data_IF_575314083785
#
_entry.id   IF_575314083785
#
_cell.length_a   1.000
_cell.length_b   1.000
_cell.length_c   1.000
_cell.angle_alpha   90.00
_cell.angle_beta   90.00
_cell.angle_gamma   90.00
#
_symmetry.space_group_name_H-M   'P 1'
#
loop_
_entity.id
_entity.type
_entity.pdbx_description
1 polymer ?
#
# COMPACT_ATOMS: atom_id res chain seq x y z
N UNK A 1 23.24 3.86 16.91
CA UNK A 1 22.04 3.34 16.39
C UNK A 1 21.11 3.75 16.99
N UNK A 2 20.42 3.33 18.32
CA UNK A 2 19.22 3.84 18.87
C UNK A 2 18.35 5.17 18.97
N UNK A 3 19.49 6.03 18.72
CA UNK A 3 19.18 7.75 18.18
C UNK A 3 18.92 8.18 16.99
N UNK A 4 19.66 7.55 16.25
CA UNK A 4 19.07 7.45 14.72
C UNK A 4 18.10 7.06 14.31
N UNK A 5 17.40 5.81 15.05
CA UNK A 5 15.89 5.18 15.32
C UNK A 5 15.25 5.77 15.90
N UNK A 6 15.68 6.60 16.57
CA UNK A 6 14.61 7.48 17.64
C UNK A 6 14.25 8.40 16.55
N UNK A 7 15.13 9.36 16.39
CA UNK A 7 15.17 10.11 15.10
C UNK A 7 14.42 9.94 14.16
N UNK A 8 14.33 8.69 13.44
CA UNK A 8 13.56 8.56 12.26
C UNK A 8 11.83 8.05 12.82
N UNK A 9 11.81 7.21 13.72
CA UNK A 9 10.15 7.23 14.17
C UNK A 9 10.01 8.70 14.39
N UNK A 10 10.42 9.89 15.30
CA UNK A 10 9.77 11.07 15.28
C UNK A 10 9.28 11.32 13.87
N UNK A 11 10.24 11.78 12.66
CA UNK A 11 9.52 11.90 11.43
C UNK A 11 8.30 11.93 10.74
N UNK A 12 7.20 10.55 11.69
CA UNK A 12 6.20 9.32 11.40
C UNK A 12 5.18 10.75 11.83
N UNK A 13 5.38 11.52 13.25
CA UNK A 13 4.66 12.92 13.37
C UNK A 13 4.44 13.77 12.18
N UNK A 14 5.26 13.90 11.98
CA UNK A 14 5.61 15.03 10.65
C UNK A 14 4.66 14.61 9.47
N UNK A 15 4.94 13.39 9.11
CA UNK A 15 4.58 13.03 7.62
C UNK A 15 3.11 12.24 7.71
N UNK A 16 2.85 11.52 9.03
CA UNK A 16 2.08 10.53 9.12
C UNK A 16 0.85 11.05 10.22
N UNK A 17 1.08 11.51 11.22
CA UNK A 17 -0.23 11.83 11.89
C UNK A 17 -0.84 13.04 11.17
N UNK A 18 -0.45 13.86 10.59
CA UNK A 18 -1.34 14.50 9.43
C UNK A 18 -2.63 14.28 8.75
N UNK A 19 -2.52 12.95 8.78
CA UNK A 19 -3.41 12.19 7.77
C UNK A 19 -4.18 11.33 8.68
N UNK A 20 -4.08 11.02 9.86
CA UNK A 20 -4.29 10.26 10.82
C UNK A 20 -5.52 11.10 11.75
N UNK A 21 -7.10 10.29 11.89
CA UNK A 21 -8.10 11.11 12.04
C UNK A 21 -8.01 11.76 13.50
N UNK A 22 -8.01 13.02 14.78
CA UNK A 22 -7.61 13.59 15.42
C UNK A 22 -9.02 13.65 16.53
N UNK A 23 -8.69 13.02 17.36
CA UNK A 23 -7.39 12.45 18.51
C UNK A 23 -7.30 10.83 17.73
N UNK A 24 -5.77 10.92 17.86
CA UNK A 24 -5.10 9.75 17.94
C UNK A 24 -4.52 8.95 18.72
N UNK A 25 -4.57 7.65 18.85
CA UNK A 25 -3.88 6.93 19.81
C UNK A 25 -2.59 6.39 19.06
N UNK A 26 -1.29 5.45 20.17
CA UNK A 26 -0.45 4.83 19.23
C UNK A 26 -0.84 3.96 18.32
N UNK A 27 -1.75 3.11 18.86
CA UNK A 27 -2.04 2.45 17.52
C UNK A 27 -2.65 2.76 16.82
N UNK A 28 -3.75 3.82 16.39
CA UNK A 28 -4.61 4.34 15.54
C UNK A 28 -3.41 4.88 14.26
N UNK A 29 -2.35 5.50 15.13
CA UNK A 29 -1.49 6.80 14.08
C UNK A 29 -0.56 5.21 13.68
N UNK A 30 -0.04 4.11 14.37
CA UNK A 30 0.92 2.82 13.49
C UNK A 30 0.42 2.01 12.33
N UNK A 31 -1.28 2.11 12.89
CA UNK A 31 -1.86 1.41 11.63
C UNK A 31 -1.77 2.02 10.55
N UNK A 32 -1.65 3.67 10.91
CA UNK A 32 -2.55 4.22 9.74
C UNK A 32 -0.79 4.64 8.92
N UNK A 33 0.07 4.36 9.43
CA UNK A 33 1.42 4.80 9.06
C UNK A 33 1.93 3.34 8.29
N UNK A 34 1.39 1.91 8.34
CA UNK A 34 1.98 1.19 7.56
C UNK A 34 0.86 0.99 6.32
N UNK A 35 -0.11 1.26 6.78
CA UNK A 35 -1.09 1.78 5.62
C UNK A 35 -1.21 2.30 4.55
N UNK A 36 -0.58 3.67 5.18
CA UNK A 36 0.03 4.82 3.65
C UNK A 36 1.32 4.30 3.05
N UNK A 37 2.32 3.46 4.14
CA UNK A 37 3.97 3.03 3.14
C UNK A 37 3.05 1.60 2.27
N UNK A 38 2.15 1.12 2.32
CA UNK A 38 1.16 -0.06 1.40
C UNK A 38 0.71 0.66 0.33
N UNK A 39 -0.13 1.86 1.11
CA UNK A 39 -0.65 2.46 -0.33
C UNK A 39 0.23 3.22 -1.34
N UNK A 40 1.51 3.68 -0.84
CA UNK A 40 2.38 4.44 -1.68
C UNK A 40 3.11 3.34 -2.65
N UNK A 41 2.98 2.04 -2.71
CA UNK A 41 4.19 1.27 -3.16
C UNK A 41 2.79 0.53 -4.37
N UNK A 42 3.59 0.43 -5.21
CA UNK A 42 3.29 -0.41 -6.22
C UNK A 42 3.22 -2.00 -5.93
N UNK A 43 3.00 -2.41 -4.96
CA UNK A 43 2.53 -4.37 -4.31
C UNK A 43 1.63 -5.29 -5.41
N UNK A 44 1.98 -6.16 -5.17
CA UNK A 44 1.51 -7.55 -5.98
C UNK A 44 0.61 -8.28 -4.98
N UNK A 45 0.83 -7.28 -3.35
CA UNK A 45 0.45 -8.50 -1.95
C UNK A 45 -1.53 -7.46 -2.08
N UNK A 46 -2.23 -8.60 -1.67
CA UNK A 46 -3.46 -8.11 -0.78
C UNK A 46 -4.02 -6.99 -0.47
N UNK A 47 -4.80 -6.28 -0.63
CA UNK A 47 -4.66 -5.06 0.30
C UNK A 47 -5.29 -5.04 1.69
N UNK A 48 -5.05 -6.27 2.33
CA UNK A 48 -4.91 -6.66 3.68
C UNK A 48 -3.82 -7.26 4.20
N UNK A 49 -3.12 -7.25 3.73
CA UNK A 49 -1.80 -7.29 3.70
C UNK A 49 -1.06 -6.43 4.86
N UNK A 50 -1.31 -5.04 4.72
CA UNK A 50 -0.86 -3.82 5.50
C UNK A 50 -1.79 -4.00 6.75
N UNK A 51 -2.63 -4.66 6.82
CA UNK A 51 -3.67 -5.02 8.59
C UNK A 51 -3.04 -5.81 9.06
N UNK A 52 -2.30 -7.39 8.04
CA UNK A 52 -1.84 -8.31 8.82
C UNK A 52 -0.71 -8.03 8.98
N UNK A 53 0.27 -7.36 8.70
CA UNK A 53 1.82 -6.72 9.00
C UNK A 53 1.80 -6.01 10.47
N UNK A 54 0.57 -4.94 10.82
CA UNK A 54 -0.01 -4.14 11.55
C UNK A 54 -0.07 -5.17 12.59
N UNK A 55 -1.19 -6.26 12.49
CA UNK A 55 -1.43 -7.03 13.83
C UNK A 55 -0.61 -7.86 14.38
N UNK A 56 0.36 -8.25 13.63
CA UNK A 56 1.85 -9.25 14.37
C UNK A 56 2.67 -8.25 14.66
N UNK A 57 2.99 -6.93 14.44
CA UNK A 57 3.79 -6.40 15.38
C UNK A 57 2.86 -5.40 16.17
N UNK A 58 1.64 -5.48 16.68
CA UNK A 58 1.15 -4.47 17.12
C UNK A 58 1.38 -4.06 18.37
N UNK A 59 1.99 -5.47 19.54
CA UNK A 59 2.22 -4.96 20.92
C UNK A 59 3.89 -4.41 20.85
N UNK A 60 4.81 -4.43 19.74
CA UNK A 60 6.20 -3.69 19.93
C UNK A 60 5.78 -2.02 18.99
N UNK A 61 4.74 -2.09 18.41
CA UNK A 61 4.42 -0.55 17.54
C UNK A 61 3.50 -0.26 18.17
N UNK A 62 2.97 -0.60 19.28
CA UNK A 62 2.14 0.65 20.54
C UNK A 62 2.96 1.11 21.02
N UNK A 63 3.35 0.29 21.98
CA UNK A 63 4.26 0.36 23.05
C UNK A 63 5.42 1.32 22.65
N UNK A 64 6.00 1.39 21.26
CA UNK A 64 7.25 1.89 21.41
C UNK A 64 6.65 3.46 20.60
N UNK A 65 5.05 3.59 20.12
CA UNK A 65 4.94 5.02 19.94
C UNK A 65 4.00 5.50 20.86
N UNK A 66 3.44 4.71 21.99
CA UNK A 66 2.88 5.62 23.49
C UNK A 66 4.17 5.94 24.11
N UNK A 67 5.49 5.71 24.24
CA UNK A 67 6.77 6.01 24.84
C UNK A 67 7.05 7.34 23.88
N UNK A 68 7.19 6.87 22.84
CA UNK A 68 7.15 8.19 21.91
C UNK A 68 6.16 9.72 21.99
N UNK A 69 4.74 9.38 22.34
CA UNK A 69 3.84 10.25 22.10
C UNK A 69 3.50 11.18 22.97
N UNK A 70 4.29 10.25 24.21
CA UNK A 70 4.60 10.74 26.06
C UNK A 70 5.63 11.57 25.64
N UNK A 71 6.75 11.30 25.17
CA UNK A 71 7.96 11.90 25.21
C UNK A 71 7.60 13.60 23.92
N UNK A 72 6.79 13.32 22.94
CA UNK A 72 6.66 14.05 22.13
C UNK A 72 5.60 15.22 22.62
N UNK A 73 4.66 14.79 23.35
CA UNK A 73 4.00 15.61 24.50
C UNK A 73 4.33 16.40 25.80
N UNK A 74 5.61 16.01 26.31
CA UNK A 74 6.59 16.79 26.65
C UNK A 74 6.95 17.90 26.36
N UNK A 75 7.57 18.02 24.49
CA UNK A 75 8.37 18.44 23.72
C UNK A 75 6.93 19.58 22.86
N UNK A 76 5.92 19.17 23.96
CA UNK A 76 4.74 20.21 22.85
C UNK A 76 4.51 20.01 21.31
N UNK A 77 5.20 19.13 20.86
CA UNK A 77 5.16 19.20 19.42
C UNK A 77 3.57 17.85 19.31
N UNK A 78 3.06 17.42 20.34
CA UNK A 78 1.76 16.95 20.61
C UNK A 78 0.59 17.06 21.99
N UNK A 79 -0.65 17.55 21.63
CA UNK A 79 -1.37 17.46 22.51
C UNK A 79 -2.06 16.23 23.10
N UNK A 80 -2.04 16.15 24.69
CA UNK A 80 -3.21 15.32 24.93
C UNK A 80 -4.74 16.00 24.80
N UNK A 81 -5.63 14.78 24.34
CA UNK A 81 -7.09 15.38 24.60
C UNK A 81 -7.86 14.56 24.96
N UNK A 82 -8.19 14.27 25.69
CA UNK A 82 -8.39 12.80 26.61
C UNK A 82 -7.93 11.86 26.32
N UNK A 83 -8.26 10.32 26.15
CA UNK A 83 -7.67 9.35 25.96
C UNK A 83 -6.62 9.22 24.40
N UNK A 84 -6.30 10.42 24.06
CA UNK A 84 -5.48 10.58 22.59
C UNK A 84 -5.26 11.79 22.26
N UNK A 85 -4.13 12.16 21.52
CA UNK A 85 -3.17 13.20 20.69
C UNK A 85 -3.61 13.23 19.62
N UNK A 86 -3.23 14.78 19.95
CA UNK A 86 -3.71 15.84 18.63
C UNK A 86 -2.40 16.07 18.60
N UNK A 87 -2.12 16.38 16.45
CA UNK A 87 -0.79 17.01 16.49
C UNK A 87 -0.94 18.66 17.38
N UNK A 88 0.07 19.44 17.97
CA UNK A 88 -0.03 20.88 17.85
C UNK A 88 -0.09 21.47 16.61
N UNK A 89 1.13 20.79 15.25
CA UNK A 89 1.05 21.49 14.46
C UNK A 89 -0.32 20.86 13.24
N UNK A 90 -1.36 21.78 13.00
CA UNK A 90 -1.80 21.32 11.65
C UNK A 90 -1.39 21.20 10.56
N UNK A 91 -1.15 20.62 9.76
CA UNK A 91 -0.46 20.97 8.21
C UNK A 91 -1.80 21.37 7.61
N UNK A 92 -1.60 22.82 6.89
CA UNK A 92 -2.78 23.51 6.00
C UNK A 92 -2.98 22.28 5.11
N UNK A 93 -3.90 22.82 4.36
CA UNK A 93 -4.41 21.77 3.20
C UNK A 93 -3.99 21.77 2.14
N UNK A 94 -3.20 22.82 1.79
CA UNK A 94 -1.86 22.90 0.87
C UNK A 94 -0.58 21.75 0.98
N UNK A 95 -0.55 21.79 2.18
CA UNK A 95 0.80 20.45 2.72
C UNK A 95 0.21 19.09 2.83
N UNK A 96 -1.35 18.82 2.41
CA UNK A 96 -1.70 17.58 2.31
C UNK A 96 -2.00 17.45 1.45
N UNK A 97 -2.11 18.03 0.08
CA UNK A 97 -2.58 18.19 -1.08
C UNK A 97 -1.19 18.38 -1.78
N UNK A 98 -0.39 18.88 -1.44
CA UNK A 98 1.13 19.08 -2.02
C UNK A 98 2.00 17.15 -2.11
N UNK A 99 2.16 16.59 -0.58
CA UNK A 99 2.34 16.02 -0.13
C UNK A 99 1.45 14.20 -1.48
N UNK A 100 0.21 13.97 -0.98
CA UNK A 100 -0.87 13.53 -1.87
C UNK A 100 -0.33 13.69 -3.40
N UNK A 101 -0.09 14.73 -4.23
CA UNK A 101 0.51 14.58 -5.51
C UNK A 101 1.95 14.26 -5.39
N UNK A 102 2.91 14.47 -4.71
CA UNK A 102 4.47 13.81 -4.62
C UNK A 102 3.97 12.21 -4.52
N UNK A 103 2.88 11.68 -3.95
CA UNK A 103 3.04 9.91 -3.72
C UNK A 103 2.41 9.30 -5.02
N UNK A 104 1.44 10.32 -5.51
CA UNK A 104 0.59 10.07 -7.05
C UNK A 104 1.73 10.43 -8.55
N UNK A 105 2.29 11.41 -8.34
CA UNK A 105 3.55 11.49 -9.17
C UNK A 105 4.52 10.59 -9.20
N UNK A 106 4.80 9.90 -8.11
CA UNK A 106 5.78 9.30 -7.66
C UNK A 106 5.53 7.74 -8.30
N UNK A 107 4.11 7.19 -7.91
CA UNK A 107 3.66 6.40 -8.71
C UNK A 107 3.53 6.46 -10.24
N UNK A 108 3.21 7.32 -11.02
CA UNK A 108 2.80 7.41 -12.50
C UNK A 108 4.19 7.48 -12.79
N UNK A 109 5.01 8.00 -12.28
CA UNK A 109 7.02 7.59 -12.71
C UNK A 109 7.14 6.70 -12.93
N UNK A 110 7.10 5.77 -11.73
CA UNK A 110 7.19 4.53 -11.23
C UNK A 110 6.59 3.40 -12.59
N UNK A 111 5.45 3.99 -12.78
CA UNK A 111 4.60 2.98 -13.87
C UNK A 111 5.13 3.59 -15.24
N UNK A 112 5.36 4.68 -15.49
CA UNK A 112 5.61 5.07 -16.83
C UNK A 112 6.93 4.57 -17.34
N UNK A 113 7.78 4.30 -16.83
CA UNK A 113 9.49 3.85 -16.34
C UNK A 113 8.98 2.28 -16.95
N UNK A 114 8.27 1.61 -16.51
CA UNK A 114 7.84 -0.29 -16.95
C UNK A 114 7.41 0.65 -18.26
N UNK A 115 6.24 1.54 -18.77
CA UNK A 115 5.73 1.62 -20.22
C UNK A 115 6.94 1.93 -21.18
N UNK A 116 7.45 2.53 -20.91
CA UNK A 116 8.97 2.68 -21.42
C UNK A 116 10.47 1.41 -21.83
N UNK A 117 10.08 0.85 -20.77
CA UNK A 117 10.72 -0.60 -20.92
C UNK A 117 10.20 -1.96 -22.00
N UNK A 118 8.62 -1.73 -21.51
CA UNK A 118 7.23 -2.38 -23.06
C UNK A 118 7.91 -2.03 -24.07
N UNK A 119 8.08 -0.49 -24.54
CA UNK A 119 8.22 -0.09 -25.78
C UNK A 119 10.04 -0.51 -25.90
N UNK A 120 10.76 -0.61 -25.46
CA UNK A 120 11.98 -0.63 -25.75
C UNK A 120 11.96 -2.25 -25.87
N UNK A 121 11.53 -3.38 -24.99
CA UNK A 121 11.73 -4.57 -25.40
C UNK A 121 11.02 -5.13 -26.90
N UNK A 122 11.98 -5.42 -27.91
CA UNK A 122 11.37 -6.49 -28.71
C UNK A 122 10.80 -7.62 -28.13
N UNK A 123 10.11 -8.53 -28.99
CA UNK A 123 9.32 -9.36 -28.51
C UNK A 123 8.56 -9.65 -26.87
N UNK A 124 8.49 -8.59 -26.74
CA UNK A 124 7.69 -8.40 -25.31
C UNK A 124 6.12 -8.91 -25.29
N UNK A 125 5.82 -9.02 -26.21
CA UNK A 125 4.30 -9.30 -26.53
C UNK A 125 4.40 -10.87 -26.37
N UNK A 126 5.35 -11.56 -27.28
CA UNK A 126 5.16 -13.31 -27.17
C UNK A 126 5.87 -13.75 -26.00
N UNK A 127 6.61 -13.20 -25.01
CA UNK A 127 7.21 -13.36 -23.63
C UNK A 127 6.13 -13.57 -22.96
N UNK A 128 4.79 -12.39 -23.16
CA UNK A 128 3.77 -12.45 -22.10
C UNK A 128 2.70 -13.52 -22.22
N UNK A 129 2.27 -13.41 -23.63
CA UNK A 129 1.57 -14.63 -23.66
C UNK A 129 1.97 -16.02 -23.34
N UNK A 130 3.01 -16.35 -23.61
CA UNK A 130 3.76 -17.51 -22.92
C UNK A 130 3.92 -17.71 -22.05
N UNK A 131 3.41 -16.36 -20.76
CA UNK A 131 3.80 -16.53 -19.54
C UNK A 131 2.03 -16.60 -19.13
N UNK A 132 1.33 -15.98 -20.00
CA UNK A 132 -0.05 -16.32 -19.62
C UNK A 132 -0.51 -17.43 -19.82
N UNK A 133 -0.65 -18.43 -20.90
CA UNK A 133 -0.93 -19.57 -21.30
C UNK A 133 -0.28 -20.82 -20.41
N UNK A 134 0.96 -20.53 -19.71
CA UNK A 134 1.41 -21.44 -18.39
C UNK A 134 0.69 -21.36 -16.99
N UNK A 135 -0.12 -20.28 -17.41
CA UNK A 135 -0.59 -19.67 -16.05
C UNK A 135 -2.31 -20.52 -16.28
N UNK A 136 -2.67 -20.38 -17.43
CA UNK A 136 -4.19 -20.01 -17.83
C UNK A 136 -4.69 -21.64 -18.40
N UNK A 137 -3.43 -22.08 -19.12
CA UNK A 137 -3.73 -23.50 -20.08
C UNK A 137 -4.56 -23.09 -21.33
N UNK A 138 -5.04 -21.79 -21.51
CA UNK A 138 -5.77 -21.31 -22.46
C UNK A 138 -4.54 -20.84 -23.86
N UNK A 139 -4.44 -21.54 -24.79
CA UNK A 139 -3.97 -20.95 -26.08
C UNK A 139 -4.05 -19.24 -26.62
N UNK A 140 -3.53 -18.79 -26.52
CA UNK A 140 -3.80 -17.32 -26.77
C UNK A 140 -3.40 -16.88 -28.82
N UNK A 141 -4.37 -17.30 -29.27
CA UNK A 141 -3.79 -17.17 -30.75
C UNK A 141 -4.65 -15.54 -31.15
N UNK A 142 -3.12 -14.81 -31.49
CA UNK A 142 -3.27 -13.58 -31.63
C UNK A 142 -3.77 -13.62 -33.24
N UNK A 143 -4.54 -12.30 -33.70
CA UNK A 143 -5.16 -11.93 -35.10
C UNK A 143 -3.55 -11.12 -35.19
N UNK A 144 -3.55 -11.21 -36.67
CA UNK A 144 -2.49 -10.37 -37.51
C UNK A 144 -2.26 -8.86 -37.14
N UNK A 145 -3.67 -8.25 -37.06
CA UNK A 145 -3.88 -6.60 -36.42
C UNK A 145 -3.41 -6.36 -35.03
N UNK A 146 -3.65 -7.92 -33.84
CA UNK A 146 -3.23 -7.35 -32.77
C UNK A 146 -1.83 -7.63 -32.47
N UNK A 147 -0.97 -7.94 -33.53
CA UNK A 147 0.03 -8.12 -33.50
C UNK A 147 0.88 -6.78 -33.80
N UNK A 148 0.54 -6.17 -34.75
CA UNK A 148 0.41 -5.10 -35.38
C UNK A 148 0.56 -3.61 -34.50
N UNK A 149 -0.72 -4.05 -33.61
CA UNK A 149 -1.74 -2.94 -32.47
C UNK A 149 -1.37 -3.73 -31.43
N UNK A 150 -1.00 -4.24 -30.73
CA UNK A 150 -0.63 -5.01 -29.54
C UNK A 150 -0.89 -4.33 -28.12
N UNK A 151 -0.84 -2.90 -27.97
CA UNK A 151 -1.08 -1.73 -26.92
C UNK A 151 -2.74 -1.27 -27.29
N UNK A 152 -3.05 -1.46 -28.43
CA UNK A 152 -4.37 -1.09 -28.70
C UNK A 152 -5.25 -2.16 -28.36
N UNK A 153 -5.21 -3.30 -29.12
CA UNK A 153 -6.23 -4.71 -28.63
C UNK A 153 -5.91 -5.26 -27.30
N UNK A 154 -4.80 -4.66 -26.62
CA UNK A 154 -4.81 -5.30 -25.39
C UNK A 154 -6.19 -4.87 -24.34
N UNK A 155 -6.20 -3.59 -24.06
CA UNK A 155 -7.33 -3.09 -23.30
C UNK A 155 -8.63 -3.81 -23.36
N UNK A 156 -9.19 -4.14 -24.23
CA UNK A 156 -10.42 -4.71 -24.23
C UNK A 156 -10.35 -5.81 -24.38
N UNK A 157 -9.66 -6.43 -23.99
CA UNK A 157 -8.82 -7.77 -23.54
C UNK A 157 -8.69 -7.90 -22.03
N UNK A 158 -7.90 -7.02 -21.30
CA UNK A 158 -7.74 -6.64 -20.19
C UNK A 158 -8.96 -6.48 -19.31
N UNK A 159 -9.72 -5.40 -19.51
CA UNK A 159 -11.19 -4.95 -19.22
C UNK A 159 -11.93 -6.16 -18.97
N UNK A 160 -12.31 -6.75 -19.93
CA UNK A 160 -12.86 -8.29 -20.06
C UNK A 160 -12.48 -8.98 -18.93
N UNK A 161 -11.25 -9.18 -19.15
CA UNK A 161 -10.72 -9.81 -18.08
C UNK A 161 -10.77 -9.82 -16.74
N UNK A 162 -10.86 -8.18 -16.29
CA UNK A 162 -11.11 -7.91 -15.04
C UNK A 162 -12.49 -7.46 -14.80
N UNK A 163 -13.17 -7.54 -15.69
CA UNK A 163 -15.09 -7.70 -15.10
C UNK A 163 -15.31 -8.53 -15.12
N UNK A 164 -14.31 -9.93 -15.72
CA UNK A 164 -14.73 -11.42 -15.45
C UNK A 164 -14.00 -12.07 -14.76
N UNK A 165 -12.82 -11.02 -13.98
CA UNK A 165 -12.72 -11.96 -12.93
C UNK A 165 -13.73 -12.00 -11.45
N UNK A 166 -13.93 -13.42 -11.23
CA UNK A 166 -15.05 -13.50 -9.87
C UNK A 166 -14.28 -12.68 -8.59
N UNK A 167 -15.49 -12.74 -8.16
CA UNK A 167 -15.76 -12.16 -6.97
C UNK A 167 -15.04 -13.22 -5.15
N UNK A 168 -14.69 -14.06 -6.27
CA UNK A 168 -14.38 -15.36 -5.29
C UNK A 168 -13.22 -14.98 -4.61
N UNK A 169 -11.70 -14.53 -5.28
CA UNK A 169 -10.22 -13.75 -4.40
C UNK A 169 -10.96 -12.53 -3.72
N UNK A 170 -12.22 -12.19 -3.45
CA UNK A 170 -12.28 -10.87 -2.47
C UNK A 170 -12.88 -11.36 -1.40
N UNK A 171 -13.65 -12.37 -1.75
CA UNK A 171 -14.21 -13.65 -0.65
C UNK A 171 -13.28 -14.13 -0.25
N UNK A 172 -11.96 -15.08 -0.93
CA UNK A 172 -11.10 -15.92 0.18
C UNK A 172 -10.03 -14.78 0.88
N UNK A 173 -10.18 -13.48 0.59
CA UNK A 173 -9.68 -12.69 1.55
C UNK A 173 -9.89 -12.44 3.59
N UNK A 174 -11.02 -12.60 3.46
CA UNK A 174 -11.95 -13.00 4.18
C UNK A 174 -12.38 -14.05 5.08
N UNK A 175 -11.50 -15.39 4.44
CA UNK A 175 -12.00 -16.59 5.21
C UNK A 175 -10.65 -17.28 5.80
N UNK A 176 -9.94 -16.68 6.97
CA UNK A 176 -9.09 -17.78 7.69
C UNK A 176 -9.88 -17.86 8.44
N UNK A 177 -10.31 -19.36 9.33
CA UNK A 177 -11.10 -19.86 9.80
C UNK A 177 -10.17 -20.77 11.21
N UNK A 178 -10.80 -19.74 12.29
CA UNK A 178 -10.10 -19.82 13.58
C UNK A 178 -9.18 -21.36 13.82
N UNK A 179 -8.08 -21.06 14.05
CA UNK A 179 -6.98 -22.42 14.24
C UNK A 179 -8.10 -23.55 14.76
N UNK A 180 -8.34 -24.22 14.48
CA UNK A 180 -8.28 -25.68 15.62
C UNK A 180 -7.49 -25.88 16.22
N UNK A 181 -7.49 -25.31 17.70
CA UNK A 181 -6.81 -25.86 18.74
C UNK A 181 -8.06 -27.39 19.38
N UNK A 182 -6.78 -28.32 20.00
CA UNK A 182 -7.05 -29.63 20.35
C UNK A 182 -7.67 -30.53 19.73
N UNK A 183 -7.35 -31.47 19.65
CA UNK A 183 -7.03 -32.73 20.39
C UNK A 183 -6.08 -34.10 19.72
N UNK A 184 -5.55 -34.60 20.92
CA UNK A 184 -4.76 -35.89 21.30
C UNK A 184 -3.55 -35.93 20.10
#
# INVERSE_FOLDING_TARGET
LENCLAAARRTVLDWAAPYVATPFTAETLTREMIAICYRSEIRPESGARASSVFEAQRAYLVETYEKLLADASSERLVVREGDGCRSAYRPGWLARTRRFMYFTFSKIRVTARWLKHVLTFENWLSYTLRKVERRTGMRVELTALERRLPLIFAWPRLFRVLRNRPAEEAASGRALPPGSEGDT
#
